data_IF_649315256278
#
_entry.id   IF_649315256278
#
_cell.length_a   1.000
_cell.length_b   1.000
_cell.length_c   1.000
_cell.angle_alpha   90.00
_cell.angle_beta   90.00
_cell.angle_gamma   90.00
#
_symmetry.space_group_name_H-M   'P 1'
#
loop_
_entity.id
_entity.type
_entity.pdbx_description
1 polymer ?
#
# COMPACT_ATOMS: atom_id res chain seq x y z
N UNK A 1 -35.13 -10.55 38.27
CA UNK A 1 -34.55 -11.50 36.84
C UNK A 1 -33.26 -12.26 36.94
N UNK A 2 -33.61 -13.58 36.92
CA UNK A 2 -32.09 -14.64 36.97
C UNK A 2 -31.25 -13.93 35.85
N UNK A 3 -29.70 -13.97 36.57
CA UNK A 3 -28.72 -13.80 35.63
C UNK A 3 -28.61 -14.65 34.05
N UNK A 4 -28.54 -14.64 33.00
CA UNK A 4 -27.97 -15.35 32.07
C UNK A 4 -27.03 -16.60 32.34
N UNK A 5 -27.18 -17.66 31.78
CA UNK A 5 -26.06 -18.57 32.17
C UNK A 5 -24.89 -18.12 31.96
N UNK A 6 -23.58 -18.05 32.81
CA UNK A 6 -22.19 -18.02 32.05
C UNK A 6 -22.04 -19.02 31.31
N UNK A 7 -21.29 -19.05 29.85
CA UNK A 7 -20.96 -20.06 29.43
C UNK A 7 -19.82 -20.91 30.06
N UNK A 8 -19.23 -20.73 30.76
CA UNK A 8 -19.01 -21.78 31.53
C UNK A 8 -19.74 -22.93 32.04
N UNK A 9 -20.83 -22.27 32.64
CA UNK A 9 -22.18 -23.39 32.90
C UNK A 9 -22.58 -24.21 31.76
N UNK A 10 -22.69 -23.21 30.41
CA UNK A 10 -23.17 -23.73 29.26
C UNK A 10 -22.15 -24.54 28.28
N UNK A 11 -20.90 -24.71 28.93
CA UNK A 11 -19.56 -25.68 28.50
C UNK A 11 -19.93 -26.96 29.75
N UNK A 12 -19.92 -26.71 31.04
CA UNK A 12 -19.55 -27.51 31.74
C UNK A 12 -21.74 -28.39 31.42
N UNK A 13 -22.60 -28.22 30.87
CA UNK A 13 -23.57 -28.85 30.68
C UNK A 13 -23.64 -29.83 29.07
N UNK A 14 -22.37 -28.86 28.81
CA UNK A 14 -22.08 -29.61 27.31
C UNK A 14 -23.45 -29.22 26.21
N UNK A 15 -24.10 -27.77 26.44
CA UNK A 15 -24.96 -27.86 25.37
C UNK A 15 -24.54 -27.13 24.56
N UNK A 16 -23.40 -26.52 24.28
CA UNK A 16 -22.83 -26.00 22.88
C UNK A 16 -22.49 -27.48 21.82
N UNK A 17 -22.37 -28.74 22.42
CA UNK A 17 -22.09 -30.04 21.68
C UNK A 17 -23.50 -30.05 21.17
N UNK A 18 -24.82 -30.67 22.46
CA UNK A 18 -26.27 -31.59 22.03
C UNK A 18 -26.78 -30.40 21.06
N UNK A 19 -26.20 -29.11 21.29
CA UNK A 19 -26.99 -28.01 19.58
C UNK A 19 -26.14 -28.24 18.64
N UNK A 20 -24.96 -28.64 18.79
CA UNK A 20 -24.56 -28.98 17.11
C UNK A 20 -24.19 -27.25 16.76
N UNK A 21 -23.41 -26.21 18.13
CA UNK A 21 -22.90 -24.97 17.70
C UNK A 21 -21.93 -24.77 16.75
N UNK A 22 -21.60 -24.07 16.06
CA UNK A 22 -20.39 -23.28 15.14
C UNK A 22 -19.08 -22.93 16.26
N UNK A 23 -18.12 -23.21 15.99
CA UNK A 23 -16.44 -22.54 16.21
C UNK A 23 -16.70 -21.17 16.63
N UNK A 24 -17.37 -20.65 15.72
CA UNK A 24 -17.98 -19.12 15.75
C UNK A 24 -19.03 -18.74 16.53
N UNK A 25 -19.69 -19.59 16.86
CA UNK A 25 -21.02 -19.40 17.92
C UNK A 25 -20.48 -19.34 18.93
N UNK A 26 -19.47 -20.42 19.35
CA UNK A 26 -18.79 -20.44 20.76
C UNK A 26 -17.70 -19.30 21.08
N UNK A 27 -17.02 -18.97 19.79
CA UNK A 27 -16.11 -17.61 19.93
C UNK A 27 -16.98 -16.69 20.20
N UNK A 28 -18.50 -16.25 20.10
CA UNK A 28 -19.00 -15.41 20.10
C UNK A 28 -19.62 -15.31 21.70
N UNK A 29 -19.82 -16.90 21.91
CA UNK A 29 -20.29 -16.48 23.35
C UNK A 29 -19.29 -16.28 24.38
N UNK A 30 -18.03 -16.66 24.33
CA UNK A 30 -16.99 -15.86 24.99
C UNK A 30 -16.40 -14.52 25.01
N UNK A 31 -16.71 -13.90 23.42
CA UNK A 31 -16.55 -12.65 23.63
C UNK A 31 -17.66 -11.80 24.35
N UNK A 32 -18.73 -12.33 24.46
CA UNK A 32 -19.88 -11.88 25.71
C UNK A 32 -19.99 -11.96 26.77
N UNK A 33 -19.02 -13.10 26.92
CA UNK A 33 -18.71 -13.26 28.39
C UNK A 33 -17.46 -12.27 28.97
N UNK A 34 -16.75 -12.35 28.12
CA UNK A 34 -15.52 -11.27 28.18
C UNK A 34 -15.91 -9.84 28.49
N UNK A 35 -17.37 -9.41 27.67
CA UNK A 35 -18.38 -7.87 28.13
C UNK A 35 -18.63 -8.37 29.25
N UNK A 36 -19.28 -9.05 29.67
CA UNK A 36 -20.19 -9.32 30.90
C UNK A 36 -19.14 -9.53 32.33
N UNK A 37 -18.14 -9.54 32.23
CA UNK A 37 -16.66 -9.35 33.14
C UNK A 37 -16.09 -8.31 33.03
N UNK A 38 -16.71 -7.38 32.10
CA UNK A 38 -15.98 -5.95 31.70
C UNK A 38 -14.34 -5.94 31.24
N UNK A 39 -13.80 -6.82 30.41
CA UNK A 39 -12.82 -7.36 29.83
C UNK A 39 -12.87 -6.27 28.28
N UNK A 40 -13.85 -6.00 27.79
CA UNK A 40 -14.17 -5.36 26.70
C UNK A 40 -15.16 -4.41 26.68
N UNK A 41 -15.17 -3.41 26.59
CA UNK A 41 -16.05 -2.32 26.49
C UNK A 41 -17.13 -2.36 25.73
N UNK A 42 -18.67 -1.74 25.69
CA UNK A 42 -19.89 -2.31 24.74
C UNK A 42 -19.29 -1.90 23.35
N UNK A 43 -18.47 -0.53 23.55
CA UNK A 43 -18.23 -0.25 22.14
C UNK A 43 -17.47 -1.32 21.05
N UNK A 44 -16.54 -1.70 21.18
CA UNK A 44 -15.70 -3.05 21.45
C UNK A 44 -16.06 -4.11 20.94
N UNK A 45 -17.13 -4.86 22.19
CA UNK A 45 -17.88 -5.87 21.37
C UNK A 45 -18.96 -5.69 20.42
N UNK A 46 -19.57 -4.70 20.71
CA UNK A 46 -20.67 -4.24 19.50
C UNK A 46 -19.84 -4.03 18.00
N UNK A 47 -18.78 -3.25 18.13
CA UNK A 47 -18.57 -2.96 16.80
C UNK A 47 -17.76 -4.68 16.25
N UNK A 48 -17.22 -5.60 16.85
CA UNK A 48 -16.94 -6.48 16.47
C UNK A 48 -17.95 -7.51 15.79
N UNK A 49 -19.05 -7.59 16.44
CA UNK A 49 -20.36 -8.23 16.36
C UNK A 49 -20.80 -7.78 15.47
N UNK A 50 -20.60 -6.33 14.93
CA UNK A 50 -21.87 -5.31 13.76
C UNK A 50 -20.34 -5.96 12.42
N UNK A 51 -19.54 -5.73 12.74
CA UNK A 51 -18.62 -6.06 11.78
C UNK A 51 -18.19 -7.56 10.63
N UNK A 52 -18.77 -8.23 11.94
CA UNK A 52 -18.32 -9.71 11.03
C UNK A 52 -19.95 -9.94 10.96
N UNK A 53 -20.43 -10.19 9.58
CA UNK A 53 -21.16 -11.08 9.10
C UNK A 53 -21.59 -12.47 9.46
N UNK A 54 -20.37 -13.22 9.60
CA UNK A 54 -20.29 -14.34 10.12
C UNK A 54 -20.57 -14.42 11.72
N UNK A 55 -20.23 -13.85 12.82
CA UNK A 55 -20.58 -13.87 14.25
C UNK A 55 -22.00 -13.14 14.34
N UNK A 56 -22.26 -12.15 13.49
CA UNK A 56 -24.36 -11.78 13.13
C UNK A 56 -25.11 -13.49 13.12
N UNK A 57 -24.60 -13.70 11.71
CA UNK A 57 -25.26 -14.98 11.33
C UNK A 57 -24.91 -16.16 12.27
N UNK A 58 -23.99 -16.03 13.43
CA UNK A 58 -24.02 -16.93 14.50
C UNK A 58 -24.88 -17.13 15.59
N UNK A 59 -24.98 -15.53 15.84
CA UNK A 59 -26.03 -14.98 16.71
C UNK A 59 -27.43 -15.75 16.50
N UNK A 60 -27.66 -15.70 15.54
CA UNK A 60 -29.31 -16.10 14.80
C UNK A 60 -29.08 -17.80 14.78
N UNK A 61 -27.97 -18.06 14.50
CA UNK A 61 -28.13 -19.35 13.76
C UNK A 61 -28.34 -20.41 15.60
N UNK A 62 -27.67 -19.81 16.49
CA UNK A 62 -28.18 -19.45 17.80
C UNK A 62 -29.70 -20.07 18.24
N UNK A 63 -29.56 -18.91 18.01
CA UNK A 63 -31.46 -18.53 18.33
C UNK A 63 -32.31 -19.40 17.52
N UNK A 64 -31.95 -19.61 16.63
CA UNK A 64 -32.72 -20.91 15.64
C UNK A 64 -32.70 -22.27 16.20
N UNK A 65 -31.57 -22.76 16.68
CA UNK A 65 -31.18 -23.96 17.03
C UNK A 65 -31.94 -24.19 18.89
N UNK A 66 -31.25 -22.95 19.66
CA UNK A 66 -32.30 -23.18 20.65
C UNK A 66 -34.17 -23.24 21.00
N UNK A 67 -34.27 -22.24 19.71
CA UNK A 67 -35.92 -22.61 19.42
C UNK A 67 -36.34 -24.09 18.81
N UNK A 68 -35.61 -24.83 18.13
CA UNK A 68 -35.62 -25.91 17.86
C UNK A 68 -35.54 -27.10 18.86
N UNK A 69 -34.65 -26.66 19.70
CA UNK A 69 -34.02 -27.57 20.55
C UNK A 69 -35.21 -28.20 21.52
N UNK A 70 -35.94 -26.67 22.36
CA UNK A 70 -36.35 -26.43 23.15
C UNK A 70 -37.93 -27.08 22.62
N UNK A 71 -38.31 -27.40 21.51
CA UNK A 71 -39.21 -28.45 21.31
C UNK A 71 -39.36 -30.02 21.24
N UNK A 72 -38.51 -30.41 21.28
CA UNK A 72 -37.93 -31.55 21.48
C UNK A 72 -37.33 -32.36 23.07
N UNK A 73 -37.17 -31.31 24.01
CA UNK A 73 -36.67 -31.31 25.21
C UNK A 73 -36.90 -30.36 25.94
N UNK A 74 -38.26 -30.65 26.49
CA UNK A 74 -39.07 -29.76 27.34
C UNK A 74 -38.27 -29.33 29.17
N UNK A 75 -37.73 -30.34 29.23
CA UNK A 75 -36.81 -29.89 30.41
C UNK A 75 -35.46 -28.97 30.34
N UNK A 76 -35.00 -28.90 29.10
CA UNK A 76 -33.94 -27.56 29.00
C UNK A 76 -34.90 -26.20 28.35
N UNK A 77 -36.01 -26.22 28.27
CA UNK A 77 -36.51 -25.10 27.70
C UNK A 77 -35.59 -23.99 28.61
N UNK A 78 -35.69 -23.85 30.16
CA UNK A 78 -35.07 -22.27 30.73
C UNK A 78 -33.79 -21.96 29.88
N UNK A 79 -32.74 -23.35 29.45
CA UNK A 79 -31.41 -22.97 29.18
C UNK A 79 -31.67 -22.65 27.43
N UNK A 80 -32.54 -23.21 26.85
CA UNK A 80 -32.58 -22.46 25.91
C UNK A 80 -32.96 -20.86 25.71
N UNK A 81 -34.17 -20.58 26.46
CA UNK A 81 -34.44 -19.31 26.79
C UNK A 81 -32.95 -18.32 26.91
N UNK A 82 -32.35 -18.86 27.70
CA UNK A 82 -31.38 -18.06 28.63
C UNK A 82 -30.03 -17.60 27.19
N UNK A 83 -29.66 -18.92 26.62
CA UNK A 83 -28.90 -18.73 25.35
C UNK A 83 -29.82 -17.65 24.57
N UNK A 84 -31.66 -17.57 24.54
CA UNK A 84 -31.87 -16.82 23.08
C UNK A 84 -32.04 -15.32 23.84
N UNK A 85 -32.01 -15.63 25.02
CA UNK A 85 -31.83 -13.92 25.43
C UNK A 85 -30.50 -13.37 25.19
N UNK A 86 -29.62 -14.30 25.81
CA UNK A 86 -28.14 -13.75 25.73
C UNK A 86 -27.44 -13.47 24.23
N UNK A 87 -28.15 -14.42 23.19
CA UNK A 87 -28.33 -13.96 21.87
C UNK A 87 -28.77 -12.35 21.46
N UNK A 88 -30.05 -12.16 22.05
CA UNK A 88 -31.21 -11.08 22.13
C UNK A 88 -29.84 -9.61 22.21
N UNK A 89 -29.35 -9.91 23.56
CA UNK A 89 -28.13 -8.73 23.96
C UNK A 89 -27.47 -8.42 23.25
N UNK A 90 -26.39 -9.49 22.96
CA UNK A 90 -25.35 -9.52 21.91
C UNK A 90 -25.50 -8.48 20.68
N UNK A 91 -27.02 -9.10 19.78
CA UNK A 91 -27.59 -8.13 18.83
C UNK A 91 -27.71 -6.41 19.24
N UNK A 92 -28.63 -6.61 20.10
CA UNK A 92 -28.79 -5.26 21.12
C UNK A 92 -27.41 -4.13 20.98
N UNK A 93 -26.25 -4.61 21.52
CA UNK A 93 -25.22 -4.23 21.57
C UNK A 93 -24.54 -3.90 20.37
N UNK A 94 -24.83 -5.10 19.25
CA UNK A 94 -24.47 -4.74 17.66
C UNK A 94 -25.16 -3.77 17.17
N UNK A 95 -26.39 -3.63 17.61
CA UNK A 95 -27.16 -2.57 16.60
C UNK A 95 -27.31 -1.10 17.30
N UNK A 96 -26.78 -0.76 18.77
CA UNK A 96 -26.48 0.60 19.22
C UNK A 96 -25.77 0.89 18.01
N UNK A 97 -25.66 2.28 17.76
CA UNK A 97 -25.29 2.75 17.18
C UNK A 97 -23.50 3.47 17.79
N UNK A 98 -22.27 3.10 16.91
CA UNK A 98 -20.98 3.32 17.76
C UNK A 98 -21.17 4.92 18.43
N UNK A 99 -20.97 4.89 19.21
CA UNK A 99 -20.19 6.23 19.65
C UNK A 99 -19.53 6.71 18.92
N UNK A 100 -20.05 8.17 19.11
CA UNK A 100 -19.44 9.40 17.75
C UNK A 100 -18.58 9.83 17.97
N UNK A 101 -17.86 9.36 19.57
CA UNK A 101 -17.04 9.29 19.75
C UNK A 101 -15.71 8.94 18.84
N UNK A 102 -15.29 9.12 18.18
CA UNK A 102 -14.43 8.45 16.98
C UNK A 102 -12.75 8.37 17.98
N UNK A 103 -12.39 7.31 17.06
CA UNK A 103 -10.94 6.96 18.10
C UNK A 103 -9.53 8.41 17.46
N UNK A 104 -8.97 8.72 18.87
CA UNK A 104 -8.78 10.10 18.60
C UNK A 104 -7.34 9.97 17.79
N UNK A 105 -7.10 9.48 16.91
CA UNK A 105 -5.89 9.11 15.86
C UNK A 105 -4.79 10.17 16.52
N UNK A 106 -5.16 11.67 16.06
CA UNK A 106 -4.43 12.65 15.86
C UNK A 106 -3.58 13.11 17.43
N UNK A 107 -4.39 12.47 18.39
CA UNK A 107 -3.73 12.46 19.89
C UNK A 107 -2.62 11.68 20.12
N UNK A 108 -2.00 10.82 19.11
CA UNK A 108 -1.60 9.71 19.61
C UNK A 108 -0.40 10.19 19.30
N UNK A 109 0.77 9.78 20.01
CA UNK A 109 2.19 9.53 19.26
C UNK A 109 2.35 9.78 18.44
N UNK A 110 3.49 10.08 17.20
CA UNK A 110 3.55 9.69 15.97
C UNK A 110 4.47 8.33 15.60
N UNK A 111 4.78 7.92 16.85
CA UNK A 111 4.91 6.31 16.62
C UNK A 111 3.84 5.09 16.97
N UNK A 112 3.16 5.79 17.25
CA UNK A 112 1.40 4.86 17.43
C UNK A 112 0.74 5.09 16.19
N UNK A 113 0.94 6.32 15.46
CA UNK A 113 0.34 6.47 14.26
C UNK A 113 0.59 5.81 12.84
N UNK A 114 2.51 5.57 13.24
CA UNK A 114 2.48 5.31 12.17
C UNK A 114 2.89 3.54 11.68
N UNK A 115 2.60 2.87 13.32
CA UNK A 115 1.64 1.93 13.39
C UNK A 115 0.81 1.50 12.85
N UNK A 116 -0.34 2.50 12.82
CA UNK A 116 -1.62 2.47 12.62
C UNK A 116 -1.20 2.32 10.71
N UNK A 117 -0.57 2.98 10.42
CA UNK A 117 -0.78 3.40 8.62
C UNK A 117 -0.02 2.19 8.29
N UNK A 118 0.70 1.19 9.03
CA UNK A 118 1.69 0.49 8.81
C UNK A 118 0.39 -1.05 8.50
N UNK A 119 -0.31 -0.86 9.35
CA UNK A 119 -1.70 -1.89 9.42
C UNK A 119 -2.55 -1.76 8.31
N UNK A 120 -2.63 -0.56 8.17
CA UNK A 120 -3.69 0.19 7.15
C UNK A 120 -2.93 -0.38 5.47
N UNK A 121 -1.57 -0.13 5.14
CA UNK A 121 -0.81 -0.47 4.02
C UNK A 121 -0.69 -2.10 3.88
N UNK A 122 -0.13 -3.07 5.22
CA UNK A 122 -0.58 -4.51 5.09
C UNK A 122 -1.21 -5.41 4.46
N UNK A 123 -1.85 -4.75 3.89
CA UNK A 123 -2.84 -5.85 2.80
C UNK A 123 -1.61 -6.65 1.43
N UNK A 124 0.02 -6.50 1.61
CA UNK A 124 0.82 -6.92 0.63
C UNK A 124 2.10 -6.20 0.82
N UNK A 125 3.39 -6.87 0.63
CA UNK A 125 4.43 -5.66 0.36
C UNK A 125 4.46 -4.88 0.17
N UNK A 126 4.97 -4.05 0.52
CA UNK A 126 4.65 -2.14 0.46
C UNK A 126 4.93 -2.57 -1.38
N UNK A 127 3.80 -2.18 -2.02
CA UNK A 127 4.01 -2.23 -4.06
C UNK A 127 4.77 -1.33 -4.30
N UNK A 128 5.54 -1.47 -5.18
CA UNK A 128 5.94 -1.02 -6.36
C UNK A 128 4.70 -0.33 -6.67
N UNK A 129 4.34 0.91 -6.58
CA UNK A 129 3.61 1.92 -7.19
C UNK A 129 3.81 2.41 -8.78
N UNK A 130 2.79 2.77 -9.57
CA UNK A 130 2.89 3.17 -11.07
C UNK A 130 1.72 4.17 -10.63
N UNK A 131 1.92 5.46 -11.31
CA UNK A 131 0.99 6.31 -11.06
C UNK A 131 -0.12 6.14 -12.26
N UNK A 132 -1.34 6.05 -11.94
CA UNK A 132 -2.32 5.89 -13.10
C UNK A 132 -2.47 6.62 -14.59
N UNK A 133 -2.47 6.24 -15.41
CA UNK A 133 -2.47 7.13 -16.44
C UNK A 133 -3.43 8.14 -16.77
N UNK A 134 -2.75 9.65 -16.34
CA UNK A 134 -3.75 10.45 -17.14
C UNK A 134 -2.91 10.88 -18.66
N UNK A 135 -3.51 11.43 -19.22
CA UNK A 135 -3.20 12.13 -20.36
C UNK A 135 -2.33 12.99 -19.92
N UNK A 136 -0.92 12.45 -19.66
CA UNK A 136 -0.07 13.22 -20.58
C UNK A 136 0.68 13.74 -22.11
N UNK A 137 1.31 14.89 -22.14
CA UNK A 137 0.96 15.27 -23.65
C UNK A 137 2.46 14.24 -23.62
N UNK A 138 2.47 13.66 -23.49
CA UNK A 138 3.88 12.76 -23.50
C UNK A 138 3.91 11.37 -24.68
N UNK A 139 4.88 11.72 -25.99
CA UNK A 139 4.74 11.06 -26.90
C UNK A 139 5.67 9.76 -26.51
N UNK A 140 5.79 9.33 -25.23
CA UNK A 140 6.86 8.36 -24.97
C UNK A 140 5.61 6.80 -25.23
N UNK A 141 4.45 7.01 -25.39
CA UNK A 141 3.51 6.31 -25.13
C UNK A 141 4.10 4.95 -25.72
N UNK A 142 4.31 5.06 -27.17
CA UNK A 142 5.05 4.26 -27.97
C UNK A 142 6.27 3.16 -28.14
N UNK A 143 6.86 3.60 -26.65
CA UNK A 143 8.03 2.80 -26.01
C UNK A 143 7.51 2.66 -24.78
N UNK A 144 6.87 2.88 -24.02
CA UNK A 144 6.64 2.49 -22.74
C UNK A 144 5.14 1.86 -22.52
N UNK A 145 4.96 0.63 -23.19
CA UNK A 145 3.68 0.22 -23.01
C UNK A 145 3.11 -0.09 -21.42
N UNK A 146 2.09 0.80 -21.12
CA UNK A 146 1.37 0.90 -19.91
C UNK A 146 1.36 -1.12 -19.07
N UNK A 147 2.56 -0.57 -17.97
CA UNK A 147 2.24 -1.82 -16.65
C UNK A 147 0.69 -1.91 -16.10
N UNK A 148 0.04 -1.28 -16.28
CA UNK A 148 -1.43 -0.96 -15.84
C UNK A 148 -1.94 -2.21 -15.88
N UNK A 149 -1.79 -3.09 -16.59
CA UNK A 149 -2.71 -4.32 -16.34
C UNK A 149 -2.19 -5.45 -15.25
N UNK A 150 -0.98 -4.92 -14.53
CA UNK A 150 -0.45 -5.89 -13.87
C UNK A 150 -0.35 -5.55 -12.20
N UNK A 151 -0.78 -4.03 -12.24
CA UNK A 151 -0.65 -3.73 -11.12
C UNK A 151 -2.22 -3.49 -9.93
N UNK A 152 -2.02 -3.92 -9.13
CA UNK A 152 -2.86 -3.74 -7.98
C UNK A 152 -3.34 -2.42 -7.38
N UNK A 153 -4.64 -1.78 -7.31
CA UNK A 153 -4.92 -0.71 -6.90
C UNK A 153 -4.68 -0.43 -5.19
N UNK A 154 -3.43 0.74 -4.75
CA UNK A 154 -3.56 0.85 -3.79
C UNK A 154 -4.64 1.68 -2.68
N UNK A 155 -4.95 1.22 -2.27
CA UNK A 155 -5.76 1.76 -1.04
C UNK A 155 -5.56 2.84 -0.34
N UNK A 156 -5.67 3.77 -0.91
CA UNK A 156 -4.63 5.58 0.49
C UNK A 156 -6.35 6.32 0.27
N UNK A 157 -7.21 5.60 1.13
CA UNK A 157 -8.48 6.26 1.67
C UNK A 157 -8.16 6.76 2.39
N UNK A 158 -7.33 6.56 3.77
CA UNK A 158 -6.83 7.60 4.38
C UNK A 158 -5.99 8.97 4.51
N UNK A 159 -6.02 8.91 3.04
CA UNK A 159 -4.92 10.16 2.35
C UNK A 159 -6.42 10.87 1.96
N UNK A 160 -7.80 10.64 2.37
CA UNK A 160 -8.93 11.49 2.06
C UNK A 160 -9.96 11.86 3.40
N UNK A 161 -9.24 11.52 4.55
CA UNK A 161 -9.58 11.73 5.94
C UNK A 161 -9.95 13.31 5.94
N UNK A 162 -8.63 13.85 6.09
CA UNK A 162 -8.74 15.44 6.31
C UNK A 162 -6.68 15.81 6.05
N UNK A 163 -6.44 16.82 5.22
CA UNK A 163 -5.66 17.53 4.96
C UNK A 163 -4.26 17.00 5.86
N UNK A 164 -4.55 17.22 6.97
CA UNK A 164 -3.16 17.13 8.18
C UNK A 164 -2.89 15.27 8.20
N UNK A 165 -3.60 14.39 7.90
CA UNK A 165 -3.72 12.80 7.50
C UNK A 165 -3.01 12.45 6.91
N UNK A 166 -3.52 13.27 5.67
CA UNK A 166 -2.93 13.13 4.35
C UNK A 166 -1.88 13.49 4.22
N UNK A 167 -1.17 14.49 4.93
CA UNK A 167 0.16 15.38 4.43
C UNK A 167 0.98 14.06 4.74
N UNK A 168 0.65 13.86 6.17
CA UNK A 168 1.51 13.13 7.28
C UNK A 168 1.73 11.42 6.69
N UNK A 169 0.28 10.88 6.32
CA UNK A 169 0.40 9.82 5.66
C UNK A 169 0.95 9.54 4.68
N UNK A 170 0.93 10.60 3.19
CA UNK A 170 1.60 10.37 2.08
C UNK A 170 2.76 10.28 2.37
N UNK A 171 3.42 11.31 3.23
CA UNK A 171 4.96 11.13 3.39
C UNK A 171 5.50 9.97 4.40
N UNK A 172 4.54 9.26 5.15
CA UNK A 172 4.66 8.11 5.32
C UNK A 172 5.36 6.95 4.46
N UNK A 173 3.87 7.15 3.54
CA UNK A 173 3.87 6.01 2.47
C UNK A 173 4.88 6.28 1.62
N UNK A 174 5.13 7.44 0.99
CA UNK A 174 6.65 7.71 -0.06
C UNK A 174 7.51 7.42 0.20
N UNK A 175 7.79 7.08 2.17
CA UNK A 175 8.87 7.17 2.21
C UNK A 175 9.26 5.46 2.02
N UNK A 176 8.24 4.68 2.28
CA UNK A 176 8.53 3.47 2.31
C UNK A 176 8.05 2.67 0.74
N UNK A 177 7.43 3.27 0.30
CA UNK A 177 7.11 2.83 -1.26
C UNK A 177 8.50 2.65 -2.42
N UNK A 178 8.44 2.11 -3.48
CA UNK A 178 8.86 2.13 -4.90
C UNK A 178 8.52 2.87 -5.47
N UNK A 179 8.68 3.89 -5.88
CA UNK A 179 7.43 4.92 -7.22
C UNK A 179 8.24 4.65 -8.42
N UNK A 180 7.33 3.95 -9.45
CA UNK A 180 7.67 3.78 -10.58
C UNK A 180 7.06 4.78 -11.75
N UNK A 181 8.33 5.32 -12.75
CA UNK A 181 7.37 5.82 -13.53
C UNK A 181 8.09 5.35 -14.98
N UNK A 182 6.84 5.15 -15.71
CA UNK A 182 7.25 4.43 -16.73
C UNK A 182 7.94 5.20 -18.09
N UNK A 183 8.52 6.75 -18.27
CA UNK A 183 9.19 7.81 -18.69
C UNK A 183 9.67 8.68 -18.32
N UNK A 184 10.82 9.45 -18.49
CA UNK A 184 11.23 11.07 -18.02
C UNK A 184 10.10 11.50 -17.67
N UNK A 185 9.32 11.74 -18.62
CA UNK A 185 8.34 13.04 -19.07
C UNK A 185 7.01 12.54 -17.57
N UNK A 186 7.04 11.49 -17.59
CA UNK A 186 6.05 11.09 -16.56
C UNK A 186 6.83 11.47 -15.15
N UNK A 187 7.90 11.07 -14.70
CA UNK A 187 8.64 11.80 -13.35
C UNK A 187 8.53 12.51 -13.59
N UNK A 188 9.24 13.84 -14.36
CA UNK A 188 8.92 15.43 -14.26
C UNK A 188 7.74 15.84 -14.05
N UNK A 189 6.67 15.53 -14.49
CA UNK A 189 5.34 15.95 -14.21
C UNK A 189 4.91 15.38 -12.76
N UNK A 190 5.13 14.20 -11.88
CA UNK A 190 4.67 13.94 -10.95
C UNK A 190 5.45 14.66 -10.06
N UNK A 191 6.75 14.56 -10.27
CA UNK A 191 7.37 15.26 -9.11
C UNK A 191 7.45 16.97 -9.16
N UNK A 192 7.19 17.19 -10.31
CA UNK A 192 6.78 18.94 -10.02
C UNK A 192 5.23 19.36 -9.59
N UNK A 193 4.12 18.44 -10.33
CA UNK A 193 3.02 18.50 -9.40
C UNK A 193 2.47 18.05 -7.57
N UNK A 194 4.01 17.25 -7.20
CA UNK A 194 3.60 16.63 -5.83
C UNK A 194 4.84 16.74 -5.22
N UNK A 195 4.26 18.17 -4.11
CA UNK A 195 5.75 18.50 -3.27
C UNK A 195 6.02 17.19 -1.90
N UNK A 196 4.83 16.63 -1.72
CA UNK A 196 4.75 15.73 -0.63
C UNK A 196 5.69 13.74 -1.40
N UNK A 197 5.26 14.22 -2.79
CA UNK A 197 6.14 12.97 -3.35
C UNK A 197 7.87 13.74 -3.39
N UNK A 198 7.74 14.62 -3.82
CA UNK A 198 9.27 15.32 -4.27
C UNK A 198 9.95 15.02 -3.15
N UNK A 199 9.16 15.74 -1.63
CA UNK A 199 10.37 15.71 -0.23
C UNK A 199 10.32 14.57 0.51
N UNK A 200 9.51 13.46 0.22
CA UNK A 200 9.08 12.49 1.11
C UNK A 200 9.73 11.00 -0.17
N UNK A 201 9.89 10.63 -0.82
CA UNK A 201 10.56 9.37 -1.47
C UNK A 201 11.52 9.59 -1.40
N UNK A 202 11.96 8.33 -1.20
CA UNK A 202 13.09 7.20 -1.08
C UNK A 202 13.61 6.44 -1.79
N UNK A 203 12.68 5.62 -2.68
CA UNK A 203 12.52 4.96 -3.75
C UNK A 203 12.22 5.24 -5.09
N UNK A 204 13.30 5.19 -5.91
CA UNK A 204 12.16 5.78 -7.59
C UNK A 204 13.15 4.99 -8.29
N UNK A 205 12.00 4.14 -9.09
CA UNK A 205 13.10 3.37 -10.55
C UNK A 205 12.23 3.94 -11.65
N UNK A 206 12.57 4.22 -12.58
CA UNK A 206 12.47 5.31 -14.20
C UNK A 206 13.27 4.51 -15.33
N UNK A 207 12.16 4.52 -16.04
CA UNK A 207 12.48 4.24 -17.47
C UNK A 207 13.27 5.48 -17.95
N UNK A 208 14.59 5.12 -18.13
CA UNK A 208 14.86 6.53 -19.06
C UNK A 208 14.69 6.66 -20.75
N UNK A 209 13.99 7.69 -20.75
CA UNK A 209 13.54 7.70 -22.39
C UNK A 209 12.50 9.03 -22.03
N UNK A 210 12.16 9.33 -23.35
CA UNK A 210 11.68 11.12 -23.81
C UNK A 210 12.93 12.14 -23.75
N UNK A 211 12.03 13.05 -24.35
CA UNK A 211 12.67 14.14 -24.67
C UNK A 211 13.28 15.66 -23.75
N UNK A 212 12.34 15.00 -22.52
CA UNK A 212 12.90 15.59 -21.13
C UNK A 212 13.47 14.82 -19.78
N UNK A 213 14.21 14.05 -20.31
CA UNK A 213 15.25 13.21 -19.64
C UNK A 213 16.29 14.21 -18.35
N UNK A 214 16.68 15.01 -19.49
CA UNK A 214 17.92 15.94 -18.58
C UNK A 214 17.05 16.57 -17.63
N UNK A 215 16.08 17.27 -17.78
CA UNK A 215 15.29 18.16 -16.51
C UNK A 215 14.42 16.96 -15.71
N UNK A 216 14.10 15.72 -16.10
CA UNK A 216 13.68 15.43 -15.01
C UNK A 216 15.03 14.74 -14.02
N UNK A 217 16.22 14.48 -14.82
CA UNK A 217 17.16 14.00 -13.49
C UNK A 217 17.75 15.44 -12.75
N UNK A 218 17.29 16.85 -13.08
CA UNK A 218 18.09 17.60 -12.39
C UNK A 218 16.73 17.69 -11.24
N UNK A 219 15.71 17.60 -11.60
CA UNK A 219 14.68 17.40 -10.75
C UNK A 219 14.96 16.25 -9.60
N UNK A 220 15.62 14.61 -10.06
CA UNK A 220 15.94 13.90 -9.05
C UNK A 220 16.74 14.66 -7.79
N UNK A 221 17.92 15.45 -8.41
CA UNK A 221 18.90 15.60 -7.64
C UNK A 221 18.05 16.69 -6.65
N UNK A 222 17.20 17.30 -6.65
CA UNK A 222 16.75 18.58 -5.53
C UNK A 222 15.32 17.04 -4.86
N UNK A 223 15.78 16.08 -4.78
CA UNK A 223 14.63 14.92 -3.81
C UNK A 223 15.81 14.66 -3.04
N UNK A 224 15.43 15.63 -1.27
CA UNK A 224 15.93 15.64 -0.42
C UNK A 224 16.33 14.05 0.22
N UNK A 225 14.43 13.14 0.16
CA UNK A 225 14.91 12.01 0.51
C UNK A 225 15.13 10.88 -0.37
N UNK A 226 15.96 11.21 -1.22
CA UNK A 226 15.61 9.86 -2.54
C UNK A 226 17.64 9.02 -1.79
N UNK A 227 16.91 7.84 -1.45
CA UNK A 227 17.94 7.34 -1.20
C UNK A 227 18.28 5.53 -2.25
N UNK A 228 17.54 5.28 -2.87
CA UNK A 228 17.29 4.30 -3.94
C UNK A 228 16.75 4.43 -4.96
N UNK A 229 17.93 4.24 -6.35
CA UNK A 229 17.19 4.76 -7.65
C UNK A 229 18.02 3.45 -8.73
N UNK A 230 16.88 3.05 -9.34
CA UNK A 230 16.96 2.24 -10.47
C UNK A 230 16.59 2.89 -12.18
N UNK A 231 17.78 2.47 -12.66
CA UNK A 231 17.48 3.04 -13.94
C UNK A 231 17.51 2.54 -15.17
N UNK A 232 16.11 2.21 -16.02
CA UNK A 232 15.32 1.18 -16.29
C UNK A 232 16.37 1.10 -18.02
N UNK A 233 16.85 0.79 -18.59
CA UNK A 233 17.29 1.12 -19.94
C UNK A 233 16.59 0.10 -21.16
N UNK A 234 16.93 1.02 -22.91
CA UNK A 234 16.24 0.10 -23.74
C UNK A 234 16.93 0.98 -24.74
N UNK A 235 16.25 0.02 -26.05
CA UNK A 235 16.42 1.26 -26.95
C UNK A 235 16.26 2.21 -27.51
N UNK A 236 15.24 2.82 -26.43
CA UNK A 236 14.64 4.04 -26.47
C UNK A 236 15.09 5.14 -25.80
N UNK A 237 16.21 4.57 -25.12
CA UNK A 237 17.20 5.28 -24.55
C UNK A 237 17.80 6.50 -25.15
N UNK A 238 18.38 5.99 -26.25
CA UNK A 238 19.25 6.49 -27.15
C UNK A 238 18.36 7.40 -28.01
N UNK A 239 17.08 7.53 -28.00
CA UNK A 239 15.95 7.82 -29.25
C UNK A 239 16.41 9.12 -28.94
N UNK A 240 16.56 10.09 -28.11
CA UNK A 240 17.21 11.60 -27.50
C UNK A 240 18.54 11.70 -27.31
N UNK A 241 19.36 12.56 -27.69
CA UNK A 241 21.15 12.68 -27.68
C UNK A 241 21.07 14.35 -27.41
N UNK A 242 22.18 14.13 -26.03
CA UNK A 242 22.95 15.29 -25.52
C UNK A 242 23.05 16.17 -27.03
N UNK A 243 23.11 17.18 -26.07
CA UNK A 243 23.40 18.27 -27.46
C UNK A 243 24.57 18.43 -28.15
N UNK A 244 26.35 18.06 -27.53
CA UNK A 244 26.89 17.74 -27.93
C UNK A 244 27.02 16.51 -29.26
N UNK A 245 26.21 15.36 -28.98
CA UNK A 245 26.23 14.13 -29.90
C UNK A 245 25.27 14.72 -30.94
N UNK A 246 24.46 15.73 -30.96
CA UNK A 246 23.87 16.46 -32.16
C UNK A 246 24.28 17.11 -33.11
N UNK A 247 25.52 18.35 -32.52
CA UNK A 247 26.14 18.65 -32.53
C UNK A 247 27.57 18.37 -33.80
N UNK A 248 28.23 16.73 -33.21
CA UNK A 248 29.28 15.58 -33.83
C UNK A 248 28.22 15.35 -35.16
N UNK A 249 27.03 14.64 -34.79
CA UNK A 249 26.28 14.53 -36.05
C UNK A 249 26.66 14.75 -37.09
N UNK A 250 26.34 16.23 -37.14
CA UNK A 250 26.16 17.46 -38.04
C UNK A 250 27.32 17.55 -38.63
N UNK A 251 28.47 17.13 -38.26
CA UNK A 251 29.67 17.15 -38.78
C UNK A 251 30.26 16.10 -39.56
N UNK A 252 30.00 14.56 -38.58
CA UNK A 252 30.57 13.20 -38.91
C UNK A 252 29.29 12.78 -38.82
N UNK A 253 29.01 12.07 -39.78
CA UNK A 253 28.25 10.66 -40.46
C UNK A 253 28.16 9.89 -39.80
N UNK A 254 27.94 9.48 -38.80
CA UNK A 254 27.90 8.40 -38.55
C UNK A 254 27.21 7.30 -38.36
N UNK A 255 26.80 6.17 -38.85
CA UNK A 255 26.04 5.10 -39.34
C UNK A 255 25.70 4.35 -37.77
N UNK A 256 26.66 4.48 -36.96
CA UNK A 256 26.81 3.77 -35.52
C UNK A 256 25.90 4.04 -34.86
N UNK A 257 24.75 3.26 -33.84
CA UNK A 257 23.85 3.61 -33.17
C UNK A 257 24.64 4.38 -31.72
N UNK A 258 23.38 5.53 -31.23
CA UNK A 258 24.38 6.39 -30.13
C UNK A 258 24.70 5.60 -28.85
N UNK A 259 25.58 5.88 -28.15
CA UNK A 259 26.08 4.96 -26.77
C UNK A 259 25.28 6.03 -26.12
N UNK A 260 25.17 5.11 -24.80
CA UNK A 260 24.41 5.50 -23.61
C UNK A 260 25.25 7.03 -22.92
N UNK A 261 26.25 7.23 -23.06
CA UNK A 261 27.07 8.33 -22.66
C UNK A 261 26.87 9.33 -23.39
N UNK A 262 26.11 9.02 -24.78
CA UNK A 262 25.64 10.21 -25.48
C UNK A 262 24.03 10.51 -25.34
N UNK A 263 23.28 9.52 -24.55
CA UNK A 263 22.02 9.75 -24.64
C UNK A 263 21.44 10.68 -23.62
N UNK A 264 20.56 11.88 -24.08
CA UNK A 264 19.56 13.17 -23.39
C UNK A 264 19.77 12.78 -21.77
N UNK A 265 20.09 13.50 -20.63
CA UNK A 265 19.92 13.22 -19.26
C UNK A 265 21.30 12.54 -18.76
N UNK A 266 22.36 12.25 -19.53
CA UNK A 266 23.30 11.48 -18.79
C UNK A 266 24.04 12.10 -17.91
N UNK A 267 24.63 13.39 -17.95
CA UNK A 267 25.63 14.76 -17.46
C UNK A 267 24.89 14.69 -16.50
N UNK A 268 23.38 15.41 -16.63
CA UNK A 268 21.95 15.17 -15.52
C UNK A 268 21.93 14.22 -14.39
N UNK A 269 22.16 13.00 -14.68
CA UNK A 269 21.90 11.68 -14.01
C UNK A 269 23.27 11.42 -12.99
N UNK A 270 24.45 12.03 -13.94
CA UNK A 270 25.67 12.05 -13.29
C UNK A 270 25.96 13.03 -12.37
N UNK A 271 25.03 14.09 -12.08
CA UNK A 271 25.20 15.05 -11.23
C UNK A 271 24.49 14.97 -9.73
N UNK A 272 23.80 13.84 -9.58
CA UNK A 272 23.31 13.44 -8.49
C UNK A 272 23.94 12.54 -7.76
N UNK A 273 23.94 13.04 -6.31
CA UNK A 273 24.57 12.60 -5.11
C UNK A 273 24.05 12.21 -4.04
N UNK A 274 24.09 11.12 -3.06
CA UNK A 274 23.98 10.88 -1.57
C UNK A 274 22.94 9.88 -1.86
N UNK A 275 22.79 8.87 -3.18
CA UNK A 275 22.00 7.27 -3.57
C UNK A 275 23.00 6.37 -2.80
N UNK A 276 22.13 5.69 -1.74
CA UNK A 276 22.74 4.62 -0.90
C UNK A 276 22.45 3.12 -2.07
N UNK A 277 21.85 3.22 -2.58
CA UNK A 277 21.28 2.06 -3.49
C UNK A 277 20.90 2.31 -4.93
N UNK A 278 22.07 1.66 -6.20
CA UNK A 278 21.74 2.21 -7.21
C UNK A 278 22.24 0.85 -7.98
N UNK A 279 20.84 0.84 -8.93
CA UNK A 279 20.38 -0.06 -9.76
C UNK A 279 20.50 0.07 -10.93
N UNK A 280 20.67 -0.87 -11.99
CA UNK A 280 20.57 -0.75 -13.53
C UNK A 280 19.55 -1.76 -14.20
N UNK A 281 18.34 -1.69 -14.84
CA UNK A 281 17.60 -3.23 -15.43
C UNK A 281 17.52 -2.73 -17.08
N UNK A 282 17.24 -3.59 -17.08
CA UNK A 282 16.37 -3.72 -18.73
C UNK A 282 14.78 -3.70 -18.69
N UNK A 283 14.15 -2.73 -19.74
CA UNK A 283 12.84 -2.80 -19.99
C UNK A 283 12.57 -3.80 -20.18
N UNK A 284 11.75 -5.07 -19.36
CA UNK A 284 11.41 -6.33 -20.05
C UNK A 284 10.73 -6.35 -21.48
N UNK A 285 11.10 -7.86 -22.18
CA UNK A 285 11.31 -7.75 -23.12
C UNK A 285 9.87 -7.89 -23.63
N UNK A 286 9.08 -7.89 -22.88
CA UNK A 286 7.34 -7.81 -23.69
C UNK A 286 6.87 -6.36 -23.54
N UNK A 287 7.50 -5.40 -23.20
CA UNK A 287 7.48 -3.97 -23.51
C UNK A 287 8.55 -3.13 -24.21
N UNK A 288 9.36 -3.77 -24.60
CA UNK A 288 10.36 -3.04 -25.89
C UNK A 288 11.51 -3.98 -26.10
N UNK A 289 12.34 -3.06 -26.86
CA UNK A 289 13.42 -3.34 -27.15
C UNK A 289 14.78 -3.30 -26.40
N UNK A 290 15.29 -4.59 -25.76
CA UNK A 290 16.39 -4.51 -24.97
C UNK A 290 17.57 -4.16 -25.51
N UNK A 291 18.07 -3.19 -24.41
CA UNK A 291 19.93 -3.37 -25.07
C UNK A 291 21.41 -4.45 -24.49
N UNK A 292 22.48 -4.27 -24.70
CA UNK A 292 23.19 -5.67 -24.58
C UNK A 292 23.46 -5.42 -23.36
N UNK A 293 24.38 -6.34 -22.86
CA UNK A 293 23.75 -6.45 -21.07
C UNK A 293 25.41 -5.68 -20.86
N UNK A 294 26.59 -5.54 -21.64
CA UNK A 294 27.79 -4.97 -21.25
C UNK A 294 27.07 -2.94 -20.98
N UNK A 295 26.12 -2.79 -21.75
CA UNK A 295 25.46 -1.69 -21.96
C UNK A 295 25.15 -1.49 -20.28
N UNK A 296 24.26 -2.28 -19.46
CA UNK A 296 23.54 -2.21 -18.53
C UNK A 296 24.71 -2.21 -17.07
N UNK A 297 25.27 -2.75 -17.34
CA UNK A 297 26.92 -3.54 -16.15
C UNK A 297 27.87 -1.81 -16.23
N UNK A 298 28.29 -1.86 -17.67
CA UNK A 298 28.98 -0.84 -17.62
C UNK A 298 28.56 0.39 -16.86
N UNK A 299 26.87 0.80 -17.48
CA UNK A 299 25.93 2.23 -16.81
C UNK A 299 26.16 1.76 -15.01
N UNK A 300 25.45 0.48 -14.90
CA UNK A 300 25.74 0.50 -13.43
C UNK A 300 26.97 0.64 -12.80
N UNK A 301 28.35 0.20 -13.19
CA UNK A 301 29.32 0.58 -12.86
C UNK A 301 30.10 2.37 -12.67
N UNK A 302 29.55 3.21 -13.77
CA UNK A 302 29.29 4.29 -14.17
C UNK A 302 28.33 5.12 -12.65
N UNK A 303 27.29 4.62 -13.06
CA UNK A 303 26.39 5.23 -11.58
C UNK A 303 26.79 4.85 -10.20
N UNK A 304 27.36 3.96 -9.98
CA UNK A 304 27.78 3.60 -8.80
C UNK A 304 28.86 4.74 -8.36
N UNK A 305 29.98 4.72 -9.22
CA UNK A 305 31.21 5.48 -9.09
C UNK A 305 30.66 7.40 -8.44
N UNK A 306 29.46 7.32 -9.29
CA UNK A 306 29.05 9.01 -9.46
C UNK A 306 28.11 9.09 -7.93
N UNK A 307 27.00 8.38 -7.99
CA UNK A 307 25.76 8.64 -7.46
C UNK A 307 26.00 8.54 -5.67
N UNK A 308 26.87 7.59 -5.55
CA UNK A 308 26.95 7.27 -4.08
C UNK A 308 28.02 8.47 -3.41
N UNK A 309 28.95 8.91 -4.34
CA UNK A 309 29.34 9.98 -3.56
C UNK A 309 28.22 10.87 -2.21
N UNK A 310 29.05 11.92 -1.29
CA UNK A 310 28.24 12.62 -0.40
C UNK A 310 27.41 13.89 -1.42
N UNK A 311 26.58 14.25 -0.99
CA UNK A 311 25.93 15.60 -1.39
C UNK A 311 26.87 16.39 -0.90
N UNK A 312 27.69 17.50 -1.62
CA UNK A 312 27.29 18.69 -1.96
C UNK A 312 26.79 19.25 -0.63
N UNK A 313 27.37 19.51 0.45
CA UNK A 313 26.22 20.46 1.71
C UNK A 313 26.22 21.55 1.02
N UNK A 314 24.98 22.18 0.74
CA UNK A 314 25.08 23.89 0.69
C UNK A 314 24.69 24.05 2.09
#
# INVERSE_FOLDING_TARGET
>A
MSAPLSIYAQLTLKLHTRMGLSPTAIRLLYAYEDFRIGRIDQDEFGRMVRTSANMRRAATDIITKAATFMTNHAEEVKHCVDMIQTCTEILRAADKPPSMVGFPLKKLPLELRHRVYDQYIRSASIPEIYSHPRKTACDCVAYCPSPYGFFQPVSLALARTSTQIRDEFLAYFYKKATVGFTCSCELLKRVTDNDILRNSVRKIRVHWTGPVSDQAFLLLAKCPGLKELEIIISKSTTAYMTKREKELRKYFTTQKPVRLVDALGIDELLLIRGIENVSVSHLNTKQGGRRVDEDKVNLRALLRSKLKLEREDD
#
